data_IF_396332925547
#
_entry.id   IF_396332925547
#
_cell.length_a   1.000
_cell.length_b   1.000
_cell.length_c   1.000
_cell.angle_alpha   90.00
_cell.angle_beta   90.00
_cell.angle_gamma   90.00
#
_symmetry.space_group_name_H-M   'P 1'
#
loop_
_entity.id
_entity.type
_entity.pdbx_description
1 polymer ?
#
# COMPACT_ATOMS: atom_id res chain seq x y z
N UNK A 1 -4.38 -32.14 -3.76
CA UNK A 1 -4.90 -30.82 -3.34
C UNK A 1 -3.95 -29.75 -2.73
N UNK A 2 -4.10 -28.66 -3.51
CA UNK A 2 -3.14 -27.44 -3.20
C UNK A 2 -3.62 -26.58 -2.04
N UNK A 3 -3.17 -26.85 -1.21
CA UNK A 3 -3.40 -26.25 0.11
C UNK A 3 -3.63 -24.20 -0.49
N UNK A 4 -4.02 -23.87 -0.28
CA UNK A 4 -4.81 -22.83 -0.77
C UNK A 4 -5.29 -21.83 0.32
N UNK A 5 -3.88 -22.10 1.09
CA UNK A 5 -4.07 -20.91 2.25
C UNK A 5 -3.78 -19.25 1.74
N UNK A 6 -3.41 -18.96 1.15
CA UNK A 6 -3.45 -17.51 0.40
C UNK A 6 -4.16 -17.82 -1.22
N UNK A 7 -4.98 -16.67 -1.42
CA UNK A 7 -5.61 -16.20 -2.50
C UNK A 7 -4.44 -15.90 -4.10
N UNK A 8 -4.80 -15.71 -5.13
CA UNK A 8 -4.47 -14.65 -6.13
C UNK A 8 -4.58 -13.74 -5.96
N UNK A 9 -4.25 -12.42 -5.57
CA UNK A 9 -4.50 -10.63 -5.37
C UNK A 9 -4.31 -10.15 -7.01
N UNK A 10 -5.15 -9.48 -7.27
CA UNK A 10 -5.07 -8.46 -8.54
C UNK A 10 -5.20 -6.86 -8.03
N UNK A 11 -4.52 -6.26 -8.72
CA UNK A 11 -4.61 -4.53 -8.42
C UNK A 11 -4.64 -3.82 -9.50
N UNK A 12 -5.63 -3.17 -9.43
CA UNK A 12 -6.30 -2.22 -10.68
C UNK A 12 -5.60 -1.21 -10.10
N UNK A 13 -5.78 -0.27 -10.59
CA UNK A 13 -5.40 1.42 -10.18
C UNK A 13 -4.66 1.94 -11.07
N UNK A 14 -4.05 3.41 -11.39
CA UNK A 14 -3.94 4.79 -11.91
C UNK A 14 -3.14 5.60 -10.98
N UNK A 15 -2.19 6.37 -11.48
CA UNK A 15 -0.82 5.55 -12.43
C UNK A 15 -1.24 3.73 -12.03
N UNK A 16 -0.62 3.69 -14.12
CA UNK A 16 -0.88 1.72 -13.64
C UNK A 16 0.49 1.60 -13.45
N UNK A 17 1.68 2.58 -12.97
CA UNK A 17 3.08 2.31 -12.18
C UNK A 17 2.61 1.91 -10.60
N UNK A 18 1.48 2.83 -10.28
CA UNK A 18 1.30 2.79 -8.86
C UNK A 18 0.50 1.27 -8.41
N UNK A 19 -0.17 0.76 -9.12
CA UNK A 19 -0.61 -0.82 -8.84
C UNK A 19 -0.12 -1.40 -8.89
N UNK A 20 1.18 -1.33 -10.21
CA UNK A 20 2.51 -2.43 -10.34
C UNK A 20 3.47 -2.42 -9.38
N UNK A 21 3.89 -0.89 -8.81
CA UNK A 21 4.86 -0.89 -8.10
C UNK A 21 4.25 -1.55 -6.72
N UNK A 22 2.78 -1.50 -6.21
CA UNK A 22 2.69 -2.33 -5.22
C UNK A 22 2.73 -3.30 -5.31
N UNK A 23 2.23 -4.23 -6.33
CA UNK A 23 2.31 -5.68 -6.87
C UNK A 23 3.70 -6.45 -6.77
N UNK A 24 4.66 -5.89 -7.16
CA UNK A 24 6.11 -5.73 -7.24
C UNK A 24 6.44 -5.70 -5.39
N UNK A 25 5.95 -4.83 -4.54
CA UNK A 25 6.47 -4.71 -3.39
C UNK A 25 5.71 -5.77 -2.76
N UNK A 26 4.66 -6.36 -3.02
CA UNK A 26 4.20 -6.83 -1.89
C UNK A 26 4.44 -8.87 -2.53
N UNK A 27 5.01 -8.65 -3.59
CA UNK A 27 5.69 -10.34 -4.23
C UNK A 27 7.19 -10.26 -3.09
N UNK A 28 7.66 -9.04 -3.05
CA UNK A 28 9.48 -8.80 -2.38
C UNK A 28 8.91 -8.87 -0.39
N UNK A 29 7.89 -8.42 -0.08
CA UNK A 29 7.14 -8.67 0.90
C UNK A 29 7.26 -10.21 1.36
N UNK A 30 6.49 -10.51 0.47
CA UNK A 30 6.21 -12.23 0.31
C UNK A 30 7.61 -12.73 0.50
N UNK A 31 8.50 -12.68 -0.43
CA UNK A 31 9.75 -13.32 -0.16
C UNK A 31 10.60 -13.42 0.85
N UNK A 32 10.74 -11.82 1.71
CA UNK A 32 11.33 -11.64 2.60
C UNK A 32 10.93 -12.28 3.71
N UNK A 33 9.51 -12.12 4.28
CA UNK A 33 8.95 -13.02 5.30
C UNK A 33 8.32 -14.05 5.15
N UNK A 34 7.28 -14.44 4.42
CA UNK A 34 6.21 -15.51 4.63
C UNK A 34 7.32 -16.59 3.96
N UNK A 35 8.18 -16.46 2.68
CA UNK A 35 8.71 -17.35 1.91
C UNK A 35 10.19 -17.68 2.64
N UNK A 36 10.24 -17.66 4.07
CA UNK A 36 12.04 -18.11 4.37
C UNK A 36 11.28 -19.68 5.09
N UNK A 37 10.84 -20.65 3.83
CA UNK A 37 10.58 -22.01 4.09
C UNK A 37 9.31 -23.03 3.61
N UNK A 38 8.29 -21.43 2.39
CA UNK A 38 7.66 -22.08 1.69
C UNK A 38 7.90 -22.57 0.44
N UNK A 39 7.24 -23.88 -0.38
CA UNK A 39 7.15 -24.15 -1.77
C UNK A 39 6.42 -23.43 -2.58
N UNK A 40 5.33 -22.90 -2.08
CA UNK A 40 4.53 -22.28 -2.88
C UNK A 40 4.31 -20.24 -3.27
N UNK A 41 5.03 -20.32 -4.36
CA UNK A 41 4.86 -18.84 -4.43
C UNK A 41 3.47 -18.08 -4.72
N UNK A 42 2.92 -17.35 -3.43
CA UNK A 42 1.96 -16.39 -3.98
C UNK A 42 1.98 -15.85 -5.02
N UNK A 43 0.53 -15.43 -5.33
CA UNK A 43 0.65 -14.41 -6.57
C UNK A 43 0.34 -13.00 -6.54
N UNK A 44 0.92 -11.90 -6.90
CA UNK A 44 0.04 -10.30 -6.96
C UNK A 44 -0.01 -10.12 -8.15
N UNK A 45 -0.96 -9.75 -9.06
CA UNK A 45 -1.13 -9.67 -10.09
C UNK A 45 -1.36 -7.78 -10.84
N UNK A 46 -0.39 -7.29 -11.70
CA UNK A 46 -1.25 -5.81 -11.73
C UNK A 46 -1.33 -5.53 -13.35
N UNK A 47 -2.83 -6.10 -13.60
CA UNK A 47 -2.47 -6.21 -15.38
C UNK A 47 -3.22 -4.97 -15.59
N UNK A 48 -2.45 -5.01 -17.08
CA UNK A 48 -3.47 -4.11 -17.97
C UNK A 48 -4.66 -4.20 -18.72
N UNK A 49 -5.14 -2.88 -18.82
CA UNK A 49 -6.64 -3.23 -19.43
C UNK A 49 -6.87 -4.30 -20.89
N UNK A 50 -5.87 -5.23 -20.83
CA UNK A 50 -6.38 -6.04 -22.63
C UNK A 50 -5.74 -7.31 -21.83
N UNK A 51 -5.06 -7.45 -20.81
CA UNK A 51 -4.48 -8.45 -19.69
C UNK A 51 -5.51 -9.54 -19.78
N UNK A 52 -5.33 -10.64 -19.76
CA UNK A 52 -6.11 -11.32 -18.59
C UNK A 52 -5.32 -11.92 -17.22
N UNK A 53 -6.68 -12.22 -16.48
CA UNK A 53 -6.08 -12.63 -15.10
C UNK A 53 -7.46 -13.71 -14.53
N UNK A 54 -6.69 -14.40 -13.25
CA UNK A 54 -7.79 -15.98 -13.02
C UNK A 54 -9.18 -14.95 -12.69
N UNK A 55 -10.25 -16.05 -12.52
CA UNK A 55 -11.53 -15.51 -12.84
C UNK A 55 -12.12 -15.43 -10.91
N UNK A 56 -11.28 -16.63 -10.35
CA UNK A 56 -10.79 -16.55 -8.88
C UNK A 56 -9.99 -15.80 -7.89
N UNK A 57 -9.35 -14.75 -9.08
CA UNK A 57 -8.88 -14.00 -8.31
C UNK A 57 -9.45 -12.89 -7.16
N UNK A 58 -9.19 -12.62 -5.94
CA UNK A 58 -9.42 -11.57 -5.04
C UNK A 58 -9.11 -10.17 -5.92
N UNK A 59 -9.77 -9.27 -6.09
CA UNK A 59 -9.77 -7.73 -7.03
C UNK A 59 -10.09 -6.70 -5.97
N UNK A 60 -8.66 -5.97 -6.27
CA UNK A 60 -8.74 -4.40 -5.39
C UNK A 60 -8.46 -3.07 -6.47
N UNK A 61 -9.08 -2.11 -6.33
CA UNK A 61 -8.90 -1.49 -7.01
C UNK A 61 -8.66 -0.19 -6.42
N UNK A 62 -7.53 0.59 -6.46
CA UNK A 62 -6.71 1.64 -6.03
C UNK A 62 -7.52 2.74 -6.72
N UNK A 63 -8.25 3.45 -5.58
CA UNK A 63 -9.14 4.42 -5.90
C UNK A 63 -8.44 5.93 -5.47
N UNK A 64 -9.03 6.80 -6.09
CA UNK A 64 -8.42 8.01 -5.80
C UNK A 64 -9.41 8.94 -4.72
N UNK A 65 -8.89 9.72 -3.62
CA UNK A 65 -9.72 10.79 -2.76
C UNK A 65 -9.99 11.88 -3.46
N UNK A 66 -11.36 12.17 -3.60
CA UNK A 66 -11.74 13.08 -3.76
C UNK A 66 -10.98 14.49 -3.43
N UNK A 67 -10.40 14.72 -2.66
CA UNK A 67 -9.71 15.26 -2.07
C UNK A 67 -7.93 15.61 -2.61
N UNK A 68 -7.58 14.52 -3.40
CA UNK A 68 -6.58 14.64 -3.95
C UNK A 68 -6.71 14.23 -5.72
N UNK A 69 -7.77 14.42 -6.12
CA UNK A 69 -8.49 14.65 -6.94
C UNK A 69 -7.68 15.61 -8.12
N UNK A 70 -7.16 16.37 -8.85
CA UNK A 70 -7.01 17.46 -10.08
C UNK A 70 -8.10 17.56 -10.74
N UNK A 71 -9.34 18.63 -10.08
CA UNK A 71 -10.22 18.46 -10.87
C UNK A 71 -9.88 18.91 -12.81
N UNK A 72 -8.66 19.56 -13.03
CA UNK A 72 -7.85 19.38 -14.17
C UNK A 72 -7.71 18.40 -15.02
N UNK A 73 -7.35 17.26 -14.12
CA UNK A 73 -6.76 15.99 -14.87
C UNK A 73 -8.00 15.18 -14.60
N UNK A 74 -9.24 14.67 -15.24
CA UNK A 74 -9.94 13.86 -15.40
C UNK A 74 -9.08 12.42 -15.75
N UNK A 75 -8.08 12.10 -16.13
CA UNK A 75 -7.59 10.61 -16.63
C UNK A 75 -7.83 9.80 -15.85
N UNK A 76 -7.41 9.68 -14.40
CA UNK A 76 -7.45 9.01 -13.07
C UNK A 76 -8.78 8.55 -13.07
N UNK A 77 -9.76 9.11 -12.50
CA UNK A 77 -10.87 9.42 -12.67
C UNK A 77 -11.63 8.39 -13.70
N UNK A 78 -11.32 8.86 -14.77
CA UNK A 78 -12.26 8.35 -15.89
C UNK A 78 -11.92 6.69 -16.14
N UNK A 79 -10.11 6.41 -15.71
CA UNK A 79 -10.01 4.94 -15.86
C UNK A 79 -10.80 4.17 -14.55
N UNK A 80 -10.85 4.89 -13.65
CA UNK A 80 -10.98 4.00 -12.28
C UNK A 80 -12.58 3.79 -12.77
N UNK A 81 -13.47 4.55 -13.07
CA UNK A 81 -14.64 4.13 -14.11
C UNK A 81 -14.91 3.06 -14.39
N UNK A 82 -13.76 3.10 -16.03
CA UNK A 82 -13.77 1.87 -16.81
C UNK A 82 -13.78 0.74 -16.27
N UNK A 83 -12.61 0.79 -14.98
CA UNK A 83 -12.50 -0.57 -14.27
C UNK A 83 -13.63 -0.99 -13.56
N UNK A 84 -14.21 -0.10 -13.16
CA UNK A 84 -15.66 -0.37 -12.13
C UNK A 84 -16.75 -1.04 -12.96
N UNK A 85 -16.82 -0.65 -14.31
CA UNK A 85 -17.97 -0.70 -15.82
C UNK A 85 -17.29 -2.07 -16.24
N UNK A 86 -15.91 -1.97 -16.01
CA UNK A 86 -15.72 -3.70 -16.66
C UNK A 86 -15.80 -4.76 -15.58
N UNK A 87 -15.31 -4.55 -14.48
CA UNK A 87 -15.99 -5.46 -13.63
C UNK A 87 -17.51 -6.09 -12.80
N UNK A 88 -18.43 -4.65 -12.95
CA UNK A 88 -19.60 -4.90 -13.17
C UNK A 88 -20.14 -5.71 -13.98
N UNK A 89 -19.75 -5.33 -15.40
CA UNK A 89 -19.96 -6.21 -16.30
C UNK A 89 -19.57 -7.89 -16.37
N UNK A 90 -18.68 -7.92 -15.69
CA UNK A 90 -18.30 -9.48 -15.49
C UNK A 90 -18.70 -10.00 -13.91
N UNK A 91 -19.83 -8.98 -13.20
CA UNK A 91 -20.44 -9.61 -12.30
C UNK A 91 -19.15 -9.78 -11.30
N UNK A 92 -17.94 -9.29 -11.03
CA UNK A 92 -16.48 -9.85 -10.42
C UNK A 92 -16.77 -8.79 -9.07
N UNK A 93 -16.77 -9.39 -7.93
CA UNK A 93 -16.49 -8.96 -6.86
C UNK A 93 -15.44 -7.89 -6.58
N UNK A 94 -15.08 -7.00 -5.92
CA UNK A 94 -13.80 -6.06 -5.84
C UNK A 94 -14.24 -5.36 -4.47
N UNK A 95 -12.72 -4.86 -4.40
CA UNK A 95 -12.67 -3.99 -3.15
C UNK A 95 -12.16 -2.81 -3.51
N UNK A 96 -12.57 -1.42 -3.00
CA UNK A 96 -12.08 -0.37 -3.23
C UNK A 96 -11.12 0.02 -2.47
N UNK A 97 -9.65 0.48 -2.27
CA UNK A 97 -8.99 1.27 -1.69
C UNK A 97 -8.35 2.34 -1.85
N UNK A 98 -8.67 3.04 -0.44
CA UNK A 98 -9.17 4.73 -1.09
C UNK A 98 -7.54 5.09 -0.11
N UNK A 99 -7.33 6.96 -0.50
CA UNK A 99 -5.99 7.40 -0.15
C UNK A 99 -4.48 7.18 -0.79
N UNK A 100 -3.41 7.42 0.28
CA UNK A 100 -2.52 7.24 0.07
C UNK A 100 -1.44 5.65 0.29
N UNK A 101 -0.70 5.47 -0.98
CA UNK A 101 -0.09 4.04 -1.00
C UNK A 101 -0.03 3.67 0.21
N UNK A 102 0.34 4.39 1.29
CA UNK A 102 0.71 3.49 2.94
C UNK A 102 -0.81 3.33 3.47
N UNK A 103 -2.10 4.37 2.88
CA UNK A 103 -3.02 3.67 3.74
C UNK A 103 -4.00 2.63 3.17
N UNK A 104 -3.57 2.57 1.60
CA UNK A 104 -3.94 1.59 0.83
C UNK A 104 -3.31 -0.03 1.10
N UNK A 105 -1.96 -0.05 1.17
CA UNK A 105 -1.16 -0.71 1.66
C UNK A 105 -1.99 -1.21 3.25
N UNK A 106 -2.04 -0.82 3.98
CA UNK A 106 -2.62 -1.17 5.72
C UNK A 106 -4.40 -1.91 4.89
N UNK A 107 -5.15 -1.27 4.87
CA UNK A 107 -6.47 -1.95 3.86
C UNK A 107 -6.35 -2.83 3.18
N UNK A 108 -5.36 -3.20 2.48
CA UNK A 108 -5.22 -4.65 1.92
C UNK A 108 -4.74 -5.64 2.70
N UNK A 109 -3.61 -5.28 3.38
CA UNK A 109 -3.08 -6.15 5.05
C UNK A 109 -4.81 -6.47 5.81
N UNK A 110 -5.74 -5.69 6.05
CA UNK A 110 -6.77 -5.88 6.69
C UNK A 110 -7.80 -6.46 5.85
N UNK A 111 -8.07 -6.02 4.70
CA UNK A 111 -9.14 -6.82 3.53
C UNK A 111 -8.43 -8.68 3.39
N UNK A 112 -7.38 -8.73 3.18
CA UNK A 112 -6.57 -9.87 3.15
C UNK A 112 -6.68 -10.55 4.76
N UNK A 113 -6.60 -10.48 5.76
CA UNK A 113 -7.15 -11.06 6.88
C UNK A 113 -8.33 -11.70 7.22
N UNK A 114 -9.07 -10.56 6.42
CA UNK A 114 -10.61 -10.61 6.91
C UNK A 114 -11.07 -12.23 5.70
N UNK A 115 -10.57 -11.60 4.93
CA UNK A 115 -10.92 -13.45 3.58
C UNK A 115 -10.11 -14.46 3.86
N UNK A 116 -8.77 -14.32 4.03
CA UNK A 116 -7.92 -15.30 4.56
C UNK A 116 -7.88 -15.49 5.82
N UNK A 117 -8.40 -15.55 6.99
CA UNK A 117 -8.06 -15.61 8.34
C UNK A 117 -6.95 -16.83 8.83
N UNK A 118 -7.07 -18.26 7.95
CA UNK A 118 -6.39 -18.66 8.40
C UNK A 118 -4.82 -18.63 7.85
N UNK A 119 -4.55 -17.56 6.73
CA UNK A 119 -3.70 -17.01 6.16
C UNK A 119 -2.45 -16.42 7.54
N UNK A 120 -1.35 -16.77 6.84
CA UNK A 120 -0.54 -15.42 8.50
C UNK A 120 -0.02 -14.53 6.91
N UNK A 121 -0.87 -13.08 7.59
CA UNK A 121 -0.24 -11.80 6.84
C UNK A 121 0.31 -10.88 7.29
N UNK A 122 1.42 -11.13 8.51
CA UNK A 122 1.95 -10.00 9.14
C UNK A 122 3.55 -9.78 8.70
N UNK A 123 3.60 -10.84 7.68
CA UNK A 123 4.68 -10.26 6.97
C UNK A 123 4.10 -8.78 6.32
N UNK A 124 3.11 -8.70 5.61
CA UNK A 124 2.54 -7.46 4.90
C UNK A 124 3.01 -6.34 5.45
N UNK A 125 2.12 -6.09 7.41
CA UNK A 125 2.51 -5.02 7.97
C UNK A 125 4.16 -4.82 8.23
N UNK A 126 4.99 -5.80 8.26
CA UNK A 126 6.29 -5.75 8.82
C UNK A 126 6.75 -4.83 8.06
N UNK A 127 6.69 -5.73 6.69
CA UNK A 127 7.26 -5.19 5.39
C UNK A 127 6.81 -3.40 4.32
N UNK A 128 6.31 -3.22 5.23
CA UNK A 128 5.68 -1.88 4.48
C UNK A 128 6.46 -0.55 3.53
N UNK A 129 6.63 -0.51 2.20
CA UNK A 129 7.59 0.23 2.07
C UNK A 129 7.44 1.74 2.06
N UNK A 130 5.94 1.91 2.38
CA UNK A 130 5.67 3.27 2.30
C UNK A 130 5.57 3.60 3.69
N UNK A 131 5.96 2.69 4.81
CA UNK A 131 5.83 3.50 6.20
C UNK A 131 6.92 4.72 6.28
N UNK A 132 6.74 5.60 6.83
CA UNK A 132 7.31 6.89 6.91
C UNK A 132 8.17 5.98 7.80
N UNK A 133 9.78 6.22 7.08
CA UNK A 133 10.83 5.75 7.80
C UNK A 133 11.26 6.76 9.24
N UNK A 134 10.62 6.15 10.42
CA UNK A 134 10.01 6.31 11.61
C UNK A 134 11.00 8.05 11.55
N UNK A 135 9.99 8.99 11.55
CA UNK A 135 10.40 9.92 11.57
C UNK A 135 11.54 10.61 12.25
N UNK A 136 12.67 10.63 11.57
CA UNK A 136 13.79 10.51 11.87
C UNK A 136 13.58 11.58 13.45
N UNK A 137 13.80 11.21 14.41
CA UNK A 137 13.66 11.38 16.08
C UNK A 137 15.07 12.31 15.55
N UNK A 138 14.83 14.42 15.35
CA UNK A 138 15.82 14.74 15.44
C UNK A 138 16.63 14.21 16.66
N UNK A 139 17.47 13.65 16.73
CA UNK A 139 18.05 13.10 18.34
C UNK A 139 18.58 14.80 18.67
N UNK A 140 18.39 15.13 19.70
CA UNK A 140 18.52 15.64 20.49
C UNK A 140 20.23 16.10 19.66
N UNK A 141 20.39 17.73 20.04
CA UNK A 141 21.96 17.93 19.15
C UNK A 141 22.97 17.47 20.11
N UNK A 142 23.66 16.70 19.21
CA UNK A 142 24.92 15.68 19.19
C UNK A 142 25.37 15.86 20.16
N UNK A 143 25.71 17.14 20.69
CA UNK A 143 26.59 18.08 21.42
C UNK A 143 26.09 17.87 23.11
N UNK A 144 24.73 18.08 23.14
CA UNK A 144 24.33 17.77 24.52
C UNK A 144 22.88 17.33 24.30
N UNK A 145 22.71 16.17 25.14
CA UNK A 145 21.87 15.62 25.50
C UNK A 145 20.56 16.58 26.74
N UNK A 146 20.60 17.36 26.82
CA UNK A 146 20.56 18.34 27.60
C UNK A 146 19.28 19.82 27.43
N UNK A 147 17.86 19.59 27.68
CA UNK A 147 16.83 20.45 27.65
C UNK A 147 17.14 21.67 28.20
N UNK A 148 18.14 22.23 28.96
CA UNK A 148 18.22 23.21 29.69
C UNK A 148 19.03 24.15 28.31
N UNK A 149 20.17 23.83 27.92
CA UNK A 149 20.86 24.04 26.56
C UNK A 149 20.28 24.63 25.49
N UNK A 150 18.99 24.23 25.19
CA UNK A 150 18.24 24.75 24.17
C UNK A 150 17.32 25.75 24.63
N UNK A 151 17.26 25.76 25.86
CA UNK A 151 16.16 27.29 26.28
C UNK A 151 17.16 28.33 27.11
N UNK A 152 18.54 28.11 26.98
CA UNK A 152 19.33 29.32 26.71
C UNK A 152 19.96 29.97 25.84
N UNK A 153 19.92 28.36 24.23
CA UNK A 153 19.80 29.26 22.84
C UNK A 153 18.79 30.00 22.36
N UNK A 154 17.88 29.88 23.56
CA UNK A 154 16.63 30.63 22.81
C UNK A 154 16.14 31.98 23.47
N UNK A 155 16.32 31.91 24.60
CA UNK A 155 16.66 33.32 25.24
C UNK A 155 17.50 33.79 25.04
N UNK A 156 18.62 33.45 24.70
CA UNK A 156 19.75 34.44 23.96
C UNK A 156 18.98 35.26 22.86
N UNK A 157 18.81 34.17 21.78
CA UNK A 157 18.25 34.92 20.34
C UNK A 157 17.02 35.95 20.70
N UNK A 158 16.23 36.08 21.30
CA UNK A 158 15.46 36.76 22.27
C UNK A 158 15.84 38.12 22.13
N UNK A 159 17.69 38.22 22.98
CA UNK A 159 18.01 39.23 23.57
C UNK A 159 18.34 39.73 22.50
N UNK A 160 18.89 39.29 21.08
CA UNK A 160 19.41 39.74 20.10
C UNK A 160 18.46 40.69 19.26
N UNK A 161 17.31 40.59 19.45
CA UNK A 161 16.05 41.19 18.63
C UNK A 161 15.72 42.62 19.11
#
# INVERSE_FOLDING_TARGET
MTDHRYPTVVLLGMPHALSRSMAHALLQAWEQGANKGSQNAWQCLAPQASEAWPQEALVYVLGQDWRDSDPADPTIARQISAWREQLDAEQRPYVMLYGKPSAQWLQLAESLKSVAPDADWNWISAQNPWKPSARMRLKGCEQCDDPECEQALFAQLKKAS
#
